data_IF_057166786606
#
_entry.id   IF_057166786606
#
_cell.length_a   1.000
_cell.length_b   1.000
_cell.length_c   1.000
_cell.angle_alpha   90.00
_cell.angle_beta   90.00
_cell.angle_gamma   90.00
#
_symmetry.space_group_name_H-M   'P 1'
#
loop_
_entity.id
_entity.type
_entity.pdbx_description
1 polymer ?
#
# COMPACT_ATOMS: atom_id res chain seq x y z
N UNK A 1 -21.28 -6.03 45.89
CA UNK A 1 -21.28 -6.87 45.27
C UNK A 1 -22.85 -7.36 45.47
N UNK A 2 -23.73 -6.93 45.85
CA UNK A 2 -25.66 -7.27 45.72
C UNK A 2 -25.75 -6.45 44.65
N UNK A 3 -25.26 -5.41 44.12
CA UNK A 3 -26.07 -4.65 42.87
C UNK A 3 -25.67 -5.29 41.80
N UNK A 4 -24.20 -5.67 41.62
CA UNK A 4 -23.87 -6.60 40.47
C UNK A 4 -24.63 -7.91 40.21
N UNK A 5 -24.97 -8.53 40.87
CA UNK A 5 -25.82 -9.78 41.22
C UNK A 5 -27.02 -9.43 40.82
N UNK A 6 -27.59 -8.42 41.30
CA UNK A 6 -29.24 -7.84 40.82
C UNK A 6 -29.29 -7.71 39.47
N UNK A 7 -27.96 -6.92 38.62
CA UNK A 7 -28.61 -6.06 37.64
C UNK A 7 -27.45 -7.14 36.30
N UNK A 8 -27.15 -8.36 36.86
CA UNK A 8 -26.23 -9.49 36.26
C UNK A 8 -26.62 -9.68 34.71
N UNK A 9 -27.99 -9.74 34.47
CA UNK A 9 -28.62 -9.78 33.06
C UNK A 9 -28.73 -8.68 32.15
N UNK A 10 -28.85 -7.75 32.81
CA UNK A 10 -28.60 -6.03 31.76
C UNK A 10 -27.22 -5.82 31.91
N UNK A 11 -26.30 -5.98 32.60
CA UNK A 11 -24.95 -6.09 32.42
C UNK A 11 -24.50 -7.09 31.50
N UNK A 12 -25.01 -8.30 31.65
CA UNK A 12 -24.43 -9.08 30.62
C UNK A 12 -25.11 -8.59 28.92
N UNK A 13 -26.27 -8.15 28.24
CA UNK A 13 -27.51 -7.66 27.50
C UNK A 13 -26.57 -6.74 26.99
N UNK A 14 -26.40 -5.75 27.83
CA UNK A 14 -24.93 -4.51 27.30
C UNK A 14 -23.68 -4.89 26.81
N UNK A 15 -23.45 -5.84 27.35
CA UNK A 15 -21.86 -6.21 26.88
C UNK A 15 -22.24 -6.65 25.48
N UNK A 16 -23.19 -7.69 25.32
CA UNK A 16 -23.63 -8.24 24.23
C UNK A 16 -23.88 -7.29 22.92
N UNK A 17 -24.75 -6.62 23.68
CA UNK A 17 -24.85 -5.26 22.21
C UNK A 17 -23.59 -4.17 21.97
N UNK A 18 -22.55 -4.47 23.05
CA UNK A 18 -21.36 -3.63 22.96
C UNK A 18 -20.93 -4.17 21.90
N UNK A 19 -20.31 -5.57 22.02
CA UNK A 19 -19.90 -6.86 21.07
C UNK A 19 -20.34 -6.33 19.95
N UNK A 20 -21.23 -6.94 19.60
CA UNK A 20 -22.19 -6.54 18.31
C UNK A 20 -21.77 -5.67 17.91
N UNK A 21 -22.09 -4.10 18.00
CA UNK A 21 -22.02 -3.25 17.95
C UNK A 21 -20.98 -2.46 17.41
N UNK A 22 -20.05 -3.18 18.35
CA UNK A 22 -18.27 -3.08 17.90
C UNK A 22 -18.25 -3.80 16.29
N UNK A 23 -18.75 -4.71 16.16
CA UNK A 23 -18.16 -5.86 14.86
C UNK A 23 -19.44 -5.18 14.02
N UNK A 24 -20.33 -4.56 14.10
CA UNK A 24 -21.00 -3.67 12.75
C UNK A 24 -19.99 -2.86 12.46
N UNK A 25 -19.85 -1.73 13.31
CA UNK A 25 -19.18 -0.77 13.09
C UNK A 25 -17.55 -0.57 12.90
N UNK A 26 -16.82 -1.79 13.32
CA UNK A 26 -15.62 -2.27 12.64
C UNK A 26 -15.19 -1.63 11.41
N UNK A 27 -15.85 -2.73 10.17
CA UNK A 27 -15.67 -2.06 9.08
C UNK A 27 -15.57 -0.45 8.52
N UNK A 28 -16.27 -0.21 9.00
CA UNK A 28 -16.54 1.59 8.54
C UNK A 28 -15.58 2.16 9.02
N UNK A 29 -15.18 2.04 10.79
CA UNK A 29 -13.94 2.67 11.34
C UNK A 29 -13.17 2.37 10.68
N UNK A 30 -12.30 1.06 10.56
CA UNK A 30 -11.63 0.70 9.88
C UNK A 30 -11.18 1.43 8.26
N UNK A 31 -12.21 1.34 7.30
CA UNK A 31 -12.22 2.02 6.41
C UNK A 31 -11.55 3.43 6.27
N UNK A 32 -12.57 4.06 7.26
CA UNK A 32 -11.99 5.67 7.23
C UNK A 32 -10.45 6.13 7.94
N UNK A 33 -10.36 4.84 8.96
CA UNK A 33 -9.01 5.12 9.41
C UNK A 33 -7.49 4.75 8.07
N UNK A 34 -7.93 3.76 7.59
CA UNK A 34 -7.22 2.87 6.57
C UNK A 34 -6.92 4.49 5.15
N UNK A 35 -8.37 4.65 4.74
CA UNK A 35 -8.26 6.43 3.95
C UNK A 35 -7.41 7.19 4.65
N UNK A 36 -7.85 7.93 5.83
CA UNK A 36 -6.72 8.80 6.04
C UNK A 36 -5.52 8.55 6.38
N UNK A 37 -4.72 7.41 6.67
CA UNK A 37 -3.64 7.22 6.53
C UNK A 37 -3.05 7.29 4.67
N UNK A 38 -4.10 6.67 3.75
CA UNK A 38 -3.63 6.40 2.66
C UNK A 38 -3.44 8.10 1.74
N UNK A 39 -4.71 8.77 2.58
CA UNK A 39 -4.23 10.24 1.99
C UNK A 39 -2.95 11.24 2.44
N UNK A 40 -2.79 10.34 3.36
CA UNK A 40 -1.17 11.15 4.22
C UNK A 40 -0.25 10.33 3.44
N UNK A 41 0.26 9.15 3.41
CA UNK A 41 1.07 8.57 2.70
C UNK A 41 0.94 9.26 1.35
N UNK A 42 -0.21 9.60 0.44
CA UNK A 42 -0.12 9.96 -0.90
C UNK A 42 0.71 11.25 -0.54
N UNK A 43 -0.03 12.33 0.33
CA UNK A 43 0.75 13.25 0.35
C UNK A 43 1.78 14.04 0.92
N UNK A 44 2.10 12.54 1.67
CA UNK A 44 3.92 12.66 2.16
C UNK A 44 5.09 12.76 0.81
N UNK A 45 4.62 11.74 0.16
CA UNK A 45 5.01 11.28 -1.25
C UNK A 45 4.84 12.51 -2.40
N UNK A 46 3.91 13.25 -2.57
CA UNK A 46 3.94 14.30 -3.22
C UNK A 46 4.51 15.32 -2.94
N UNK A 47 5.01 15.88 -1.68
CA UNK A 47 5.42 16.42 -0.86
C UNK A 47 6.82 16.08 -1.54
N UNK A 48 7.48 15.12 -0.87
CA UNK A 48 8.54 14.51 -1.26
C UNK A 48 9.27 15.00 -2.54
N UNK A 49 8.06 14.03 -3.87
CA UNK A 49 8.58 14.35 -5.18
C UNK A 49 8.78 16.01 -5.42
N UNK A 50 8.40 16.86 -4.71
CA UNK A 50 7.66 18.36 -5.06
C UNK A 50 9.08 18.78 -4.65
N UNK A 51 9.72 18.40 -4.22
CA UNK A 51 11.09 18.71 -3.28
C UNK A 51 12.78 17.67 -4.08
N UNK A 52 12.34 17.51 -5.07
CA UNK A 52 13.11 16.56 -5.55
C UNK A 52 13.58 17.79 -6.37
N UNK A 53 14.89 17.90 -6.91
CA UNK A 53 15.15 18.44 -7.53
C UNK A 53 15.67 17.83 -9.20
N UNK A 54 15.48 19.01 -10.52
CA UNK A 54 15.34 17.94 -11.90
C UNK A 54 16.35 17.13 -12.44
N UNK A 55 17.61 17.27 -11.59
CA UNK A 55 18.49 15.94 -11.84
C UNK A 55 18.73 14.89 -11.12
N UNK A 56 18.55 15.12 -10.39
CA UNK A 56 17.76 14.00 -8.60
C UNK A 56 16.22 12.98 -9.76
N UNK A 57 15.55 13.84 -10.09
CA UNK A 57 14.38 13.65 -10.42
C UNK A 57 14.81 12.82 -11.94
N UNK A 58 15.36 13.39 -12.75
CA UNK A 58 16.14 12.70 -14.00
C UNK A 58 16.62 11.22 -13.81
N UNK A 59 17.59 11.32 -12.85
CA UNK A 59 18.21 10.26 -12.19
C UNK A 59 17.55 9.00 -12.07
N UNK A 60 16.88 9.32 -11.25
CA UNK A 60 15.57 8.51 -10.44
C UNK A 60 14.88 7.26 -12.12
N UNK A 61 14.43 8.55 -12.83
CA UNK A 61 14.05 7.77 -14.14
C UNK A 61 14.78 6.77 -14.80
N UNK A 62 16.31 7.40 -14.86
CA UNK A 62 17.17 6.53 -15.53
C UNK A 62 17.48 5.26 -14.89
N UNK A 63 17.89 5.25 -13.58
CA UNK A 63 17.59 4.32 -12.86
C UNK A 63 16.53 2.87 -12.72
N UNK A 64 15.41 3.48 -13.02
CA UNK A 64 14.35 3.03 -12.95
C UNK A 64 14.06 2.18 -14.46
N UNK A 65 14.71 2.93 -15.33
CA UNK A 65 14.94 2.40 -17.01
C UNK A 65 15.52 1.05 -17.06
N UNK A 66 17.05 1.35 -16.33
CA UNK A 66 17.53 0.77 -16.56
C UNK A 66 17.59 -1.04 -15.41
N UNK A 67 17.14 -0.78 -14.66
CA UNK A 67 16.54 -1.93 -13.86
C UNK A 67 15.76 -2.45 -14.73
N UNK A 68 14.75 -1.89 -15.49
CA UNK A 68 13.84 -2.46 -16.61
C UNK A 68 14.19 -3.15 -17.34
N UNK A 69 15.08 -2.68 -17.84
CA UNK A 69 16.44 -3.18 -19.42
C UNK A 69 17.24 -4.47 -18.32
N UNK A 70 17.61 -4.34 -17.68
CA UNK A 70 18.56 -5.64 -16.58
C UNK A 70 17.43 -6.87 -16.48
N UNK A 71 16.47 -6.16 -16.08
CA UNK A 71 15.32 -7.36 -15.63
C UNK A 71 14.66 -8.26 -16.99
N UNK A 72 15.03 -7.46 -18.38
CA UNK A 72 14.43 -8.42 -19.76
C UNK A 72 15.41 -9.41 -20.06
N UNK A 73 16.60 -9.31 -19.19
CA UNK A 73 18.08 -10.43 -19.93
C UNK A 73 17.59 -11.23 -19.14
N UNK A 74 16.97 -11.30 -17.37
CA UNK A 74 17.26 -12.16 -16.63
C UNK A 74 16.63 -13.15 -16.51
N UNK A 75 16.93 -14.72 -16.86
CA UNK A 75 16.23 -15.88 -16.51
C UNK A 75 15.16 -15.92 -15.57
N UNK A 76 15.61 -15.62 -14.23
CA UNK A 76 14.95 -16.27 -12.96
C UNK A 76 14.58 -14.91 -12.33
N UNK A 77 14.06 -13.98 -13.04
CA UNK A 77 13.65 -12.27 -12.51
C UNK A 77 12.76 -12.14 -11.43
N UNK A 78 11.77 -13.85 -10.95
CA UNK A 78 11.20 -13.98 -9.81
C UNK A 78 11.46 -14.40 -8.91
N UNK A 79 13.08 -14.49 -8.65
CA UNK A 79 13.69 -15.03 -7.42
C UNK A 79 15.13 -13.73 -7.41
N UNK A 80 14.80 -12.81 -6.50
CA UNK A 80 16.07 -11.91 -5.86
C UNK A 80 16.63 -12.53 -4.72
N UNK A 81 18.01 -12.01 -5.15
CA UNK A 81 19.21 -12.02 -3.71
C UNK A 81 18.80 -11.08 -3.12
N UNK A 82 19.55 -10.71 -1.68
CA UNK A 82 19.38 -9.83 -0.85
C UNK A 82 19.45 -8.49 -1.72
N UNK A 83 20.87 -8.78 -2.27
CA UNK A 83 21.34 -7.52 -2.86
C UNK A 83 20.39 -6.86 -4.08
N UNK A 84 20.18 -7.32 -4.64
CA UNK A 84 18.99 -7.21 -5.59
C UNK A 84 17.42 -6.94 -5.20
N UNK A 85 16.92 -7.27 -4.14
CA UNK A 85 16.41 -6.82 -3.23
C UNK A 85 16.23 -5.03 -2.73
N UNK A 86 16.95 -5.06 -2.20
CA UNK A 86 17.69 -3.71 -1.45
C UNK A 86 18.21 -2.91 -2.83
N UNK A 87 18.78 -3.12 -4.39
CA UNK A 87 18.13 -2.40 -5.21
C UNK A 87 17.12 -1.87 -5.62
N UNK A 88 16.10 -3.06 -5.92
CA UNK A 88 14.94 -2.68 -6.28
C UNK A 88 13.84 -1.57 -5.43
N UNK A 89 14.13 -2.18 -4.19
CA UNK A 89 13.62 -1.60 -2.93
C UNK A 89 13.91 -0.01 -3.04
N UNK A 90 15.09 0.53 -3.16
CA UNK A 90 15.59 2.10 -3.37
C UNK A 90 15.40 2.62 -4.99
N UNK A 91 14.67 1.78 -5.85
CA UNK A 91 14.40 2.45 -6.47
C UNK A 91 12.46 3.42 -6.59
N UNK A 92 12.78 4.64 -7.08
CA UNK A 92 11.60 5.38 -7.02
C UNK A 92 11.13 5.88 -5.58
N UNK A 93 11.67 5.24 -4.36
CA UNK A 93 11.45 5.62 -2.92
C UNK A 93 12.15 7.11 -2.66
N UNK A 94 10.74 7.93 -3.17
CA UNK A 94 11.74 9.78 -2.73
C UNK A 94 11.33 10.03 -1.44
N UNK A 95 10.80 9.19 -0.54
CA UNK A 95 10.38 8.98 0.87
C UNK A 95 10.78 8.43 1.91
N UNK A 96 11.33 7.65 1.06
CA UNK A 96 11.80 6.47 2.69
C UNK A 96 11.18 5.23 3.76
N UNK A 97 10.17 5.37 2.59
CA UNK A 97 8.65 4.86 3.26
C UNK A 97 8.23 3.93 2.38
N UNK A 98 9.01 3.04 1.62
CA UNK A 98 8.49 2.18 0.09
C UNK A 98 7.55 2.54 -0.46
N UNK A 99 6.97 3.87 -0.86
CA UNK A 99 6.17 3.84 -1.66
C UNK A 99 6.75 4.60 -2.83
N UNK A 100 6.52 3.86 -4.00
CA UNK A 100 6.77 3.51 -5.72
C UNK A 100 5.93 4.98 -6.15
N UNK A 101 4.65 5.50 -6.08
CA UNK A 101 4.24 5.91 -6.39
C UNK A 101 2.20 5.81 -6.02
N UNK A 102 1.22 6.72 -6.70
CA UNK A 102 0.10 6.04 -5.99
C UNK A 102 -0.68 6.20 -8.16
N UNK A 103 -2.09 5.27 -7.41
CA UNK A 103 -2.66 4.99 -8.51
C UNK A 103 -3.94 5.49 -8.58
N UNK A 104 -4.52 6.43 -9.56
CA UNK A 104 -5.66 7.03 -9.44
C UNK A 104 -6.77 6.65 -10.49
N UNK A 105 -7.62 6.46 -10.09
CA UNK A 105 -8.80 5.61 -10.99
C UNK A 105 -9.84 6.54 -10.82
N UNK A 106 -10.46 8.09 -11.45
CA UNK A 106 -11.16 8.68 -11.50
C UNK A 106 -12.69 8.50 -11.39
N UNK A 107 -12.70 7.34 -12.43
CA UNK A 107 -14.40 6.93 -12.66
C UNK A 107 -14.76 6.18 -11.38
N UNK A 108 -14.24 5.77 -10.77
CA UNK A 108 -14.68 4.88 -9.14
C UNK A 108 -13.85 5.81 -7.88
N UNK A 109 -13.36 7.34 -8.23
CA UNK A 109 -13.13 7.78 -6.78
C UNK A 109 -12.08 7.12 -6.07
N UNK A 110 -11.24 5.87 -6.72
CA UNK A 110 -10.03 5.51 -5.99
C UNK A 110 -8.49 6.49 -5.96
N UNK A 111 -7.89 6.41 -4.87
CA UNK A 111 -6.28 7.10 -5.21
C UNK A 111 -6.11 6.47 -3.67
N UNK A 112 -4.55 5.03 -4.01
CA UNK A 112 -4.01 4.41 -3.36
C UNK A 112 -2.66 4.40 -3.48
N UNK A 113 -1.96 4.52 -2.85
CA UNK A 113 -0.29 4.48 -2.62
C UNK A 113 0.11 2.75 -3.51
N UNK A 114 1.35 2.97 -4.16
CA UNK A 114 2.04 1.89 -4.52
C UNK A 114 3.46 1.45 -3.87
N UNK A 115 3.17 0.65 -2.92
CA UNK A 115 4.18 0.33 -2.43
C UNK A 115 4.86 -0.83 -3.05
N UNK A 116 6.16 -0.80 -2.75
CA UNK A 116 7.60 -2.13 -3.28
C UNK A 116 6.92 -3.13 -2.41
N UNK A 117 7.21 -4.26 -3.54
CA UNK A 117 6.41 -5.96 -2.90
C UNK A 117 5.11 -5.99 -2.62
N UNK A 118 4.48 -7.18 -2.63
CA UNK A 118 3.14 -7.58 -2.04
C UNK A 118 2.93 -8.02 -0.73
N UNK A 119 3.54 -7.70 0.00
CA UNK A 119 3.21 -8.45 1.53
C UNK A 119 2.21 -8.71 1.41
N UNK A 120 1.82 -9.04 2.85
CA UNK A 120 0.42 -9.28 3.80
C UNK A 120 -0.07 -8.14 3.74
N UNK A 121 0.97 -7.31 4.95
CA UNK A 121 0.46 -5.78 5.52
C UNK A 121 0.43 -5.15 4.41
N UNK A 122 0.93 -4.50 3.16
CA UNK A 122 1.17 -4.14 1.84
C UNK A 122 -0.28 -3.87 1.76
N UNK A 123 -0.43 -5.81 1.16
CA UNK A 123 -2.09 -5.79 0.55
C UNK A 123 -2.96 -5.34 1.44
N UNK A 124 -2.74 -5.26 2.89
CA UNK A 124 -3.99 -5.24 3.72
C UNK A 124 -5.21 -3.55 3.52
N UNK A 125 -3.73 -2.50 3.41
CA UNK A 125 -3.78 -1.01 3.32
C UNK A 125 -3.76 -0.61 1.89
N UNK A 126 -2.67 -0.92 1.03
CA UNK A 126 -2.54 -0.67 -0.08
C UNK A 126 -2.48 -1.08 -1.12
N UNK A 127 -1.36 -0.93 -2.97
CA UNK A 127 -1.44 -1.75 -3.79
C UNK A 127 0.13 -1.81 -3.96
N UNK A 128 0.20 -3.27 -4.29
CA UNK A 128 1.63 -3.95 -3.82
C UNK A 128 2.49 -3.75 -5.10
N UNK A 129 3.47 -3.54 -5.80
CA UNK A 129 4.07 -3.51 -6.81
C UNK A 129 4.75 -5.17 -6.89
N UNK A 130 3.94 -6.01 -7.76
CA UNK A 130 5.45 -7.42 -7.94
C UNK A 130 6.81 -7.32 -8.19
N UNK A 131 7.18 -8.19 -7.27
CA UNK A 131 8.65 -8.21 -7.55
C UNK A 131 9.05 -8.70 -9.12
N UNK A 132 10.08 -8.68 -9.94
CA UNK A 132 10.12 -9.28 -10.89
C UNK A 132 9.86 -8.98 -11.93
N UNK A 133 8.62 -7.97 -12.10
CA UNK A 133 7.68 -7.23 -12.63
C UNK A 133 8.64 -6.05 -13.39
N UNK A 134 8.28 -5.37 -14.64
CA UNK A 134 8.72 -4.05 -14.49
C UNK A 134 8.49 -2.81 -13.69
N UNK A 135 9.64 -1.85 -13.19
CA UNK A 135 8.60 -0.62 -12.77
C UNK A 135 7.75 0.23 -13.24
N UNK A 136 6.91 0.66 -12.40
CA UNK A 136 5.95 1.37 -13.38
C UNK A 136 6.31 2.85 -14.30
N UNK A 137 6.94 2.65 -14.58
CA UNK A 137 7.94 3.61 -15.77
C UNK A 137 7.59 3.93 -16.58
N UNK A 138 6.73 2.54 -17.85
CA UNK A 138 6.73 2.37 -18.75
C UNK A 138 7.88 2.24 -19.99
N UNK A 139 7.91 2.56 -21.09
CA UNK A 139 8.58 1.80 -22.08
C UNK A 139 8.38 0.75 -22.93
N UNK A 140 8.88 0.87 -23.92
CA UNK A 140 8.68 -0.59 -24.61
C UNK A 140 9.22 -1.80 -24.12
N UNK A 141 8.49 -2.93 -24.26
CA UNK A 141 8.70 -4.27 -23.85
C UNK A 141 8.95 -4.24 -21.99
N UNK A 142 8.04 -3.74 -21.39
CA UNK A 142 7.91 -3.71 -20.12
C UNK A 142 6.69 -4.11 -19.76
N UNK A 143 6.38 -4.49 -18.55
CA UNK A 143 5.33 -4.96 -18.43
C UNK A 143 5.31 -4.76 -16.25
N UNK A 144 4.72 -3.83 -15.79
CA UNK A 144 4.86 -3.46 -14.74
C UNK A 144 3.30 -4.19 -13.92
N UNK A 145 3.28 -4.80 -13.09
CA UNK A 145 1.93 -5.54 -12.16
C UNK A 145 2.00 -5.07 -11.05
N UNK A 146 0.89 -4.90 -10.72
CA UNK A 146 -0.03 -3.86 -9.13
C UNK A 146 -0.81 -5.21 -8.69
N UNK A 147 -1.01 -5.68 -7.67
CA UNK A 147 -1.88 -5.83 -6.56
C UNK A 147 -2.44 -5.49 -5.87
N UNK A 148 -3.77 -5.87 -5.83
CA UNK A 148 -4.34 -5.22 -4.77
C UNK A 148 -5.50 -6.00 -4.31
N UNK A 149 -6.34 -6.12 -2.88
CA UNK A 149 -7.38 -6.50 -2.33
C UNK A 149 -8.65 -5.97 -3.13
N UNK A 150 -9.44 -6.53 -4.13
CA UNK A 150 -11.09 -6.08 -4.31
C UNK A 150 -11.72 -5.78 -3.63
N UNK A 151 -11.38 -6.34 -2.71
CA UNK A 151 -12.13 -5.30 -0.96
C UNK A 151 -12.04 -6.50 0.36
N UNK A 152 -11.29 -5.70 1.27
CA UNK A 152 -11.31 -6.53 2.84
C UNK A 152 -12.76 -6.09 3.45
N UNK A 153 -12.88 -6.76 4.44
CA UNK A 153 -13.78 -6.40 5.40
C UNK A 153 -13.43 -5.37 6.29
N UNK A 154 -12.42 -4.52 6.02
CA UNK A 154 -11.07 -3.48 6.61
C UNK A 154 -11.36 -1.67 5.92
N UNK A 155 -11.40 -2.52 4.63
CA UNK A 155 -10.97 -1.55 3.13
C UNK A 155 -11.91 -1.81 2.44
N UNK A 156 -13.09 -0.83 1.25
CA UNK A 156 -13.46 -1.00 0.21
C UNK A 156 -13.11 -0.76 -0.83
#
# INVERSE_FOLDING_TARGET
>A
MKWIKKNMTTILLLLILLVGLSLLLYPTVSDYWNSLHQSKAIATYAQAVAEVDDKQYEHMWDDAYEYNQQLKSKSNRWIMTDEEREEYESLLDVSDNGILGYIEIPKIKVSLPIYHGTDEGILQIAVGHIEGSSLPVGGPGTHAVLSGHRGLPSAK
#
